data_IF_802798566923
#
_entry.id   IF_802798566923
#
_cell.length_a   1.000
_cell.length_b   1.000
_cell.length_c   1.000
_cell.angle_alpha   90.00
_cell.angle_beta   90.00
_cell.angle_gamma   90.00
#
_symmetry.space_group_name_H-M   'P 1'
#
loop_
_entity.id
_entity.type
_entity.pdbx_description
1 polymer ?
#
# COMPACT_ATOMS: atom_id res chain seq x y z
N UNK A 1 4.08 -9.15 -21.67
CA UNK A 1 4.08 -9.59 -20.38
C UNK A 1 4.43 -9.13 -18.83
N UNK A 2 5.59 -8.70 -19.14
CA UNK A 2 6.05 -8.11 -18.04
C UNK A 2 5.15 -6.76 -17.00
N UNK A 3 5.20 -5.97 -18.40
CA UNK A 3 4.45 -4.82 -17.98
C UNK A 3 3.14 -5.16 -16.75
N UNK A 4 1.87 -6.88 -17.12
CA UNK A 4 1.48 -7.03 -16.37
C UNK A 4 1.30 -7.08 -15.31
N UNK A 5 2.58 -7.68 -14.83
CA UNK A 5 3.22 -8.19 -13.65
C UNK A 5 3.19 -6.83 -13.01
N UNK A 6 3.94 -5.62 -13.93
CA UNK A 6 4.62 -4.94 -12.76
C UNK A 6 3.66 -3.67 -11.63
N UNK A 7 2.19 -3.71 -13.28
CA UNK A 7 0.50 -3.08 -12.08
C UNK A 7 0.87 -3.70 -10.70
N UNK A 8 0.59 -4.17 -10.12
CA UNK A 8 0.66 -5.02 -8.53
C UNK A 8 1.81 -4.12 -7.55
N UNK A 9 2.63 -4.16 -7.99
CA UNK A 9 4.12 -3.24 -7.82
C UNK A 9 3.52 -1.61 -7.66
N UNK A 10 3.17 -1.07 -8.84
CA UNK A 10 3.23 0.18 -9.10
C UNK A 10 1.57 0.85 -8.42
N UNK A 11 0.50 -0.29 -7.88
CA UNK A 11 -0.22 -0.30 -7.05
C UNK A 11 0.44 0.59 -5.61
N UNK A 12 1.25 -0.70 -5.38
CA UNK A 12 1.71 -1.19 -3.64
C UNK A 12 2.43 0.79 -3.98
N UNK A 13 3.00 0.65 -4.26
CA UNK A 13 4.12 2.34 -4.46
C UNK A 13 2.80 3.34 -4.46
N UNK A 14 2.09 3.38 -4.76
CA UNK A 14 1.09 4.77 -5.07
C UNK A 14 0.61 4.60 -3.42
N UNK A 15 -0.09 3.21 -3.15
CA UNK A 15 -0.85 3.15 -1.96
C UNK A 15 0.31 3.47 -0.43
N UNK A 16 1.48 2.89 -1.05
CA UNK A 16 2.55 3.47 0.13
C UNK A 16 2.91 4.61 0.13
N UNK A 17 2.68 5.42 -0.58
CA UNK A 17 3.09 7.27 -0.71
C UNK A 17 1.38 7.79 -0.42
N UNK A 18 0.41 7.44 -0.67
CA UNK A 18 -0.73 7.61 -0.04
C UNK A 18 -0.45 7.67 1.67
N UNK A 19 -0.15 6.53 1.50
CA UNK A 19 -0.33 6.28 3.86
C UNK A 19 0.35 7.41 4.13
N UNK A 20 2.10 7.61 3.19
CA UNK A 20 2.79 8.95 4.04
C UNK A 20 2.56 10.10 3.71
N UNK A 21 1.91 10.21 2.74
CA UNK A 21 1.98 11.55 2.12
C UNK A 21 0.78 12.49 2.73
N UNK A 22 -0.35 11.30 2.88
CA UNK A 22 -1.96 12.11 2.72
C UNK A 22 -2.73 11.28 4.31
N UNK A 23 -2.39 11.80 5.52
CA UNK A 23 -2.78 10.57 6.39
C UNK A 23 -4.43 10.50 6.74
N UNK A 24 -5.09 11.86 6.32
CA UNK A 24 -6.20 12.14 6.57
C UNK A 24 -6.94 11.30 5.46
N UNK A 25 -6.47 10.84 3.68
CA UNK A 25 -7.38 10.40 2.61
C UNK A 25 -7.80 9.19 3.20
N UNK A 26 -5.87 8.53 3.69
CA UNK A 26 -6.06 7.06 4.13
C UNK A 26 -6.86 7.06 5.27
N UNK A 27 -7.11 8.03 6.54
CA UNK A 27 -7.92 7.82 7.22
C UNK A 27 -9.11 7.33 7.07
N UNK A 28 -9.55 7.90 5.88
CA UNK A 28 -11.02 8.27 5.69
C UNK A 28 -11.40 6.40 4.99
N UNK A 29 -10.47 6.30 3.65
CA UNK A 29 -10.08 4.72 3.07
C UNK A 29 -10.29 3.65 4.12
N UNK A 30 -9.40 4.09 5.30
CA UNK A 30 -9.46 3.05 6.42
C UNK A 30 -10.80 2.99 7.35
N UNK A 31 -11.18 3.73 7.10
CA UNK A 31 -12.66 4.02 8.33
C UNK A 31 -13.45 3.33 7.11
N UNK A 32 -13.57 3.37 5.94
CA UNK A 32 -14.24 3.01 4.91
C UNK A 32 -14.39 1.40 5.25
N UNK A 33 -12.92 0.82 4.89
CA UNK A 33 -12.43 -0.36 4.99
C UNK A 33 -12.62 -1.21 6.12
N UNK A 34 -12.62 -0.66 7.40
CA UNK A 34 -12.73 -0.89 8.50
C UNK A 34 -14.39 -1.22 9.01
N UNK A 35 -15.65 -0.91 8.42
CA UNK A 35 -16.81 -0.73 8.46
C UNK A 35 -17.29 -1.38 6.96
N UNK A 36 -16.58 -1.91 6.15
CA UNK A 36 -16.80 -3.37 4.99
C UNK A 36 -16.19 -4.29 4.40
N UNK A 37 -14.80 -4.34 5.23
CA UNK A 37 -13.70 -5.43 4.91
C UNK A 37 -12.87 -6.12 6.35
N UNK A 38 -12.57 -4.87 7.21
CA UNK A 38 -11.37 -5.45 8.36
C UNK A 38 -12.25 -4.82 9.56
N UNK A 39 -12.54 -6.07 10.66
CA UNK A 39 -13.17 -5.24 11.47
C UNK A 39 -12.03 -5.03 12.75
N UNK A 40 -10.84 -4.86 12.25
CA UNK A 40 -9.84 -4.88 12.89
C UNK A 40 -8.67 -3.40 13.19
N UNK A 41 -8.42 -3.25 14.26
CA UNK A 41 -7.44 -1.99 14.72
C UNK A 41 -5.89 -1.35 14.54
N UNK A 42 -6.00 -2.69 13.65
CA UNK A 42 -4.43 -2.63 13.33
C UNK A 42 -3.72 -1.72 12.87
N UNK A 43 -5.04 -1.65 11.65
CA UNK A 43 -3.95 -0.54 10.49
C UNK A 43 -4.17 1.04 11.13
N UNK A 44 -4.50 1.36 12.17
CA UNK A 44 -4.37 2.95 12.97
C UNK A 44 -3.22 3.33 13.76
N UNK A 45 -2.83 1.88 14.28
CA UNK A 45 -1.97 1.63 15.60
C UNK A 45 -0.02 2.11 14.62
N UNK A 46 -0.29 2.21 13.34
CA UNK A 46 1.20 2.09 13.06
C UNK A 46 1.32 2.61 11.36
N UNK A 47 0.12 3.26 10.69
CA UNK A 47 -0.22 3.69 9.81
C UNK A 47 1.15 4.04 8.85
N UNK A 48 2.09 4.62 9.10
CA UNK A 48 3.39 5.22 8.77
C UNK A 48 4.10 3.99 8.14
N UNK A 49 4.49 2.99 9.14
CA UNK A 49 5.04 1.27 9.10
C UNK A 49 4.16 0.55 8.15
N UNK A 50 3.05 0.74 8.84
CA UNK A 50 2.52 0.15 6.79
C UNK A 50 2.81 0.97 5.59
N UNK A 51 2.81 2.09 5.82
CA UNK A 51 2.82 2.86 4.22
C UNK A 51 4.52 2.30 3.79
N UNK A 52 5.34 2.38 5.13
CA UNK A 52 6.68 2.23 4.22
C UNK A 52 6.86 0.91 3.84
N UNK A 53 6.32 -0.57 4.37
CA UNK A 53 6.37 -1.49 4.59
C UNK A 53 5.55 -1.88 2.95
N UNK A 54 4.65 -1.12 2.49
CA UNK A 54 3.82 -1.14 1.46
C UNK A 54 4.72 -0.77 -0.06
N UNK A 55 5.71 0.46 0.50
CA UNK A 55 6.66 0.83 -0.19
C UNK A 55 7.35 -0.18 -0.67
N UNK A 56 8.04 -0.64 0.32
CA UNK A 56 9.42 -1.69 0.16
C UNK A 56 8.91 -3.41 -0.45
N UNK A 57 7.37 -3.54 -0.02
CA UNK A 57 6.92 -4.32 -0.87
C UNK A 57 7.03 -4.03 -2.38
N UNK A 58 6.41 -2.99 -2.84
CA UNK A 58 6.18 -2.82 -3.95
C UNK A 58 7.36 -2.31 -4.68
N UNK A 59 8.32 -1.94 -4.23
CA UNK A 59 9.97 -1.86 -5.14
C UNK A 59 10.28 -3.36 -5.09
N UNK A 60 10.40 -4.44 -3.83
CA UNK A 60 10.39 -5.34 -3.79
C UNK A 60 9.76 -6.59 -5.36
N UNK A 61 9.03 -6.32 -5.62
CA UNK A 61 7.98 -7.26 -6.51
C UNK A 61 8.69 -6.09 -7.95
N UNK A 62 8.36 -4.71 -8.12
CA UNK A 62 9.30 -4.41 -9.16
C UNK A 62 10.41 -4.28 -9.65
N UNK A 63 11.62 -4.62 -8.56
CA UNK A 63 12.62 -5.09 -8.89
C UNK A 63 12.75 -6.58 -9.42
N UNK A 64 12.40 -7.53 -8.82
CA UNK A 64 11.99 -8.64 -8.94
C UNK A 64 11.06 -8.84 -10.53
N UNK A 65 10.17 -8.01 -11.13
CA UNK A 65 9.95 -8.21 -12.51
C UNK A 65 10.83 -7.19 -13.62
N UNK A 66 11.17 -6.41 -13.15
CA UNK A 66 13.01 -6.06 -13.92
C UNK A 66 13.89 -6.73 -14.32
N UNK A 67 14.18 -7.22 -13.62
CA UNK A 67 15.17 -8.39 -12.90
C UNK A 67 15.11 -9.80 -14.05
N UNK A 68 14.24 -10.25 -14.45
CA UNK A 68 13.45 -11.15 -15.20
C UNK A 68 13.19 -10.63 -16.63
#
# INVERSE_FOLDING_TARGET
MKVLFALPGILLLFLGIGYLSRPDIISAFNSWCRENLFTDRLLIIHRRKVGVMLIFVGVLILSCVLLE
#
